data_IF_379023933118
#
_entry.id   IF_379023933118
#
_cell.length_a   1.000
_cell.length_b   1.000
_cell.length_c   1.000
_cell.angle_alpha   90.00
_cell.angle_beta   90.00
_cell.angle_gamma   90.00
#
_symmetry.space_group_name_H-M   'P 1'
#
loop_
_entity.id
_entity.type
_entity.pdbx_description
1 polymer ?
#
# COMPACT_ATOMS: atom_id res chain seq x y z
N UNK A 1 5.70 12.10 -17.60
CA UNK A 1 5.12 10.79 -17.54
C UNK A 1 3.90 10.84 -17.71
N UNK A 2 2.95 11.11 -18.96
CA UNK A 2 1.98 11.43 -18.83
C UNK A 2 1.17 10.11 -18.53
N UNK A 3 0.53 9.89 -17.11
CA UNK A 3 -0.14 8.84 -16.95
C UNK A 3 -1.45 8.05 -17.61
N UNK A 4 -1.77 7.20 -18.57
CA UNK A 4 -2.47 7.12 -18.96
C UNK A 4 -4.11 6.56 -18.47
N UNK A 5 -4.48 7.92 -17.35
CA UNK A 5 -5.20 7.05 -16.28
C UNK A 5 -6.00 8.19 -16.74
N UNK A 6 -7.24 8.19 -16.88
CA UNK A 6 -8.37 9.15 -16.73
C UNK A 6 -8.83 9.75 -15.42
N UNK A 7 -8.72 11.11 -14.94
CA UNK A 7 -9.23 11.49 -13.38
C UNK A 7 -10.47 11.30 -13.34
N UNK A 8 -11.45 10.54 -14.27
CA UNK A 8 -12.86 10.34 -13.87
C UNK A 8 -13.01 8.94 -13.99
N UNK A 9 -11.85 8.09 -14.72
CA UNK A 9 -11.94 6.53 -14.32
C UNK A 9 -11.10 6.18 -13.45
N UNK A 10 -11.07 6.22 -12.11
CA UNK A 10 -10.09 5.95 -10.92
C UNK A 10 -11.02 4.91 -10.06
N UNK A 11 -12.15 5.02 -9.93
CA UNK A 11 -12.77 3.87 -9.69
C UNK A 11 -13.83 3.36 -10.54
N UNK A 12 -14.51 2.25 -10.13
CA UNK A 12 -15.89 1.86 -10.43
C UNK A 12 -17.08 1.90 -9.22
N UNK A 13 -17.98 2.42 -9.53
CA UNK A 13 -19.36 2.36 -8.39
C UNK A 13 -20.02 1.31 -8.43
N UNK A 14 -20.26 0.50 -7.38
CA UNK A 14 -21.10 -0.32 -7.27
C UNK A 14 -22.45 -0.24 -6.98
N UNK A 15 -23.37 -0.94 -7.24
CA UNK A 15 -24.97 -1.15 -6.83
C UNK A 15 -25.19 -1.42 -5.26
N UNK A 16 -25.44 -0.57 -4.51
CA UNK A 16 -25.92 -0.36 -3.79
C UNK A 16 -26.12 1.27 -2.92
N UNK A 17 -27.00 0.78 -1.47
CA UNK A 17 -26.50 2.28 -0.67
C UNK A 17 -25.24 3.01 -1.20
N UNK A 18 -25.44 4.47 -1.44
CA UNK A 18 -24.95 5.25 -2.20
C UNK A 18 -23.56 5.85 -1.49
N UNK A 19 -22.42 5.84 -2.43
CA UNK A 19 -20.90 5.59 -2.63
C UNK A 19 -19.89 4.51 -2.12
N UNK A 20 -20.54 3.60 -2.38
CA UNK A 20 -19.65 2.37 -2.64
C UNK A 20 -18.38 2.22 -3.84
N UNK A 21 -17.22 2.37 -3.38
CA UNK A 21 -16.46 2.56 -5.07
C UNK A 21 -15.29 1.03 -4.71
N UNK A 22 -15.10 0.64 -5.87
CA UNK A 22 -13.72 -0.33 -5.68
C UNK A 22 -12.72 -0.11 -6.80
N UNK A 23 -11.62 -0.20 -6.66
CA UNK A 23 -9.99 0.28 -7.36
C UNK A 23 -10.79 -0.27 -8.97
N UNK A 24 -10.47 0.33 -9.97
CA UNK A 24 -10.43 -0.08 -11.07
C UNK A 24 -9.66 -1.09 -11.64
N UNK A 25 -8.15 -1.78 -10.85
CA UNK A 25 -8.11 -3.07 -11.03
C UNK A 25 -8.59 -4.38 -10.78
N UNK A 26 -9.82 -3.97 -10.54
CA UNK A 26 -10.72 -5.47 -10.24
C UNK A 26 -11.59 -4.80 -11.68
N UNK A 27 -11.48 -4.53 -12.36
CA UNK A 27 -12.49 -4.50 -13.59
C UNK A 27 -13.94 -4.28 -12.97
N UNK A 28 -14.38 -3.64 -12.17
CA UNK A 28 -15.70 -3.47 -11.54
C UNK A 28 -15.95 -4.71 -11.11
N UNK A 29 -15.49 -5.55 -10.66
CA UNK A 29 -16.15 -6.84 -10.35
C UNK A 29 -15.29 -7.32 -8.56
N UNK A 30 -16.38 -7.01 -7.91
CA UNK A 30 -16.03 -7.80 -6.23
C UNK A 30 -14.49 -9.17 -6.11
N UNK A 31 -15.02 -9.77 -7.38
CA UNK A 31 -14.75 -11.15 -6.90
C UNK A 31 -13.57 -11.51 -7.44
N UNK A 32 -12.74 -10.37 -8.55
CA UNK A 32 -11.52 -10.35 -8.81
C UNK A 32 -10.73 -9.53 -8.01
N UNK A 33 -11.32 -9.48 -6.49
CA UNK A 33 -10.24 -9.17 -5.36
C UNK A 33 -10.49 -10.54 -4.39
N UNK A 34 -10.60 -11.11 -5.11
CA UNK A 34 -10.84 -12.72 -4.27
C UNK A 34 -9.32 -13.01 -3.81
N UNK A 35 -8.43 -13.17 -4.44
CA UNK A 35 -6.62 -12.87 -4.16
C UNK A 35 -5.47 -12.56 -4.87
N UNK A 36 -5.47 -10.92 -4.71
CA UNK A 36 -4.76 -10.26 -5.89
C UNK A 36 -3.45 -9.73 -5.08
N UNK A 37 -2.88 -9.98 -3.84
CA UNK A 37 -2.07 -9.28 -3.46
C UNK A 37 -0.42 -9.59 -2.20
N UNK A 38 -0.93 -11.14 -1.51
CA UNK A 38 0.21 -11.98 -1.42
C UNK A 38 0.43 -13.02 -1.91
N UNK A 39 1.80 -13.30 -2.35
CA UNK A 39 2.16 -15.01 -2.73
C UNK A 39 2.09 -15.65 -1.08
N UNK A 40 2.10 -15.11 -0.23
CA UNK A 40 2.33 -15.41 1.21
C UNK A 40 1.28 -15.70 1.66
N UNK A 41 0.89 -17.28 2.26
CA UNK A 41 -0.31 -17.52 2.72
C UNK A 41 -0.53 -17.66 4.38
N UNK A 42 0.45 -16.87 5.30
CA UNK A 42 0.56 -16.10 5.86
C UNK A 42 0.66 -15.20 6.49
N UNK A 43 1.09 -14.15 5.21
CA UNK A 43 0.30 -12.74 4.77
C UNK A 43 -0.79 -12.30 5.03
N UNK A 44 -1.61 -11.69 6.11
CA UNK A 44 -3.12 -11.38 5.79
C UNK A 44 -3.23 -9.83 5.98
N UNK A 45 -2.29 -9.44 6.90
CA UNK A 45 -2.17 -7.61 6.86
C UNK A 45 -1.24 -7.05 5.68
N UNK A 46 -1.26 -5.81 5.63
CA UNK A 46 -0.20 -4.93 5.29
C UNK A 46 1.06 -4.51 6.60
N UNK A 47 1.03 -4.93 7.81
CA UNK A 47 1.75 -5.15 8.54
C UNK A 47 2.45 -6.42 8.48
N UNK A 48 1.64 -7.70 8.44
CA UNK A 48 2.54 -8.61 8.16
C UNK A 48 3.59 -8.94 6.75
N UNK A 49 3.02 -7.89 5.42
CA UNK A 49 4.15 -7.85 4.55
C UNK A 49 5.48 -6.93 4.45
N UNK A 50 5.28 -5.81 5.77
CA UNK A 50 5.98 -4.94 6.03
C UNK A 50 7.19 -5.79 7.24
N UNK A 51 6.66 -6.78 7.83
CA UNK A 51 7.78 -7.45 8.57
C UNK A 51 8.18 -8.83 7.82
N UNK A 52 6.99 -9.31 7.16
CA UNK A 52 7.81 -10.47 6.07
C UNK A 52 8.97 -9.80 5.54
N UNK A 53 8.75 -8.84 4.37
CA UNK A 53 10.21 -8.15 3.94
C UNK A 53 11.07 -7.71 4.74
N UNK A 54 10.60 -7.25 5.93
CA UNK A 54 12.08 -6.80 7.08
C UNK A 54 12.80 -8.54 6.94
N UNK A 55 12.64 -9.62 6.99
CA UNK A 55 13.35 -10.78 7.29
C UNK A 55 13.67 -11.00 5.48
N UNK A 56 12.72 -11.14 4.76
CA UNK A 56 12.68 -11.87 3.41
C UNK A 56 14.05 -10.53 2.51
N UNK A 57 14.58 -9.76 2.74
CA UNK A 57 14.83 -8.34 1.82
C UNK A 57 16.26 -8.34 3.26
N UNK A 58 16.92 -9.25 4.06
CA UNK A 58 17.82 -8.88 4.74
C UNK A 58 17.65 -7.49 5.54
N UNK A 59 16.87 -6.73 5.89
CA UNK A 59 16.36 -5.42 6.14
C UNK A 59 17.03 -4.65 4.98
N UNK A 60 16.27 -4.49 3.64
CA UNK A 60 16.70 -3.94 2.63
C UNK A 60 15.89 -2.69 2.65
N UNK A 61 16.12 -2.01 0.91
CA UNK A 61 14.90 -0.83 0.51
C UNK A 61 13.79 -1.60 0.90
N UNK A 62 12.88 -0.59 1.73
CA UNK A 62 11.68 -0.17 1.85
C UNK A 62 10.39 0.50 1.59
N UNK A 63 10.77 1.71 1.74
CA UNK A 63 10.15 2.99 1.38
C UNK A 63 10.49 3.65 0.39
N UNK A 64 10.61 3.76 -0.71
CA UNK A 64 11.16 5.17 -1.67
C UNK A 64 10.38 6.42 -1.74
N UNK A 65 11.22 7.70 -0.70
CA UNK A 65 10.57 8.78 -1.08
C UNK A 65 11.85 9.60 -1.72
N UNK A 66 11.04 10.90 -2.56
CA UNK A 66 12.07 11.91 -3.05
C UNK A 66 11.48 13.15 -2.35
N UNK A 67 12.97 14.01 -1.77
CA UNK A 67 13.12 15.21 -1.10
C UNK A 67 12.80 16.42 -1.97
N UNK A 68 12.81 16.44 -3.07
CA UNK A 68 13.13 16.97 -4.11
C UNK A 68 12.72 16.95 -5.57
N UNK A 69 11.88 17.53 -6.26
CA UNK A 69 12.25 17.43 -7.67
C UNK A 69 13.56 17.29 -8.83
N UNK A 70 14.74 17.61 -8.17
CA UNK A 70 16.15 17.38 -9.12
C UNK A 70 16.55 16.65 -8.04
N UNK A 71 16.51 15.98 -6.91
CA UNK A 71 16.85 14.43 -6.60
C UNK A 71 16.35 13.34 -7.04
N UNK A 72 17.20 11.98 -6.70
CA UNK A 72 16.94 11.18 -7.11
C UNK A 72 15.87 10.19 -5.86
N UNK A 73 15.44 9.35 -5.62
CA UNK A 73 14.73 8.50 -4.99
C UNK A 73 15.61 8.09 -3.90
N UNK A 74 15.47 8.26 -2.55
CA UNK A 74 15.71 7.88 -1.33
C UNK A 74 15.09 6.79 -0.99
N UNK A 75 15.99 5.40 -0.07
CA UNK A 75 15.22 4.70 0.29
C UNK A 75 15.32 4.31 2.07
N UNK A 76 14.43 4.37 2.62
CA UNK A 76 13.92 3.93 4.25
C UNK A 76 13.76 2.60 3.96
N UNK A 77 15.06 1.52 4.90
CA UNK A 77 15.03 0.60 5.17
C UNK A 77 13.59 0.11 6.12
N UNK A 78 13.06 -1.53 5.86
CA UNK A 78 12.68 -2.13 6.39
C UNK A 78 12.26 -1.96 7.69
N UNK A 79 13.45 -2.37 8.91
CA UNK A 79 13.29 -1.33 10.22
C UNK A 79 12.99 -0.04 10.69
N UNK A 80 13.32 1.07 9.63
CA UNK A 80 13.30 2.06 9.52
C UNK A 80 11.87 2.47 9.90
N UNK A 81 11.02 1.57 8.51
CA UNK A 81 10.11 1.95 8.29
C UNK A 81 8.93 1.26 9.73
N UNK A 82 9.49 0.46 9.86
CA UNK A 82 8.73 -0.76 11.31
C UNK A 82 8.52 0.50 12.21
N UNK A 83 9.86 0.97 12.54
CA UNK A 83 10.09 1.70 13.95
C UNK A 83 9.19 3.26 13.86
N UNK A 84 9.12 3.67 12.90
CA UNK A 84 8.28 4.82 12.71
C UNK A 84 6.76 4.59 12.42
N UNK A 85 5.97 3.73 11.94
CA UNK A 85 4.79 3.38 12.08
C UNK A 85 4.54 2.74 13.83
N UNK A 86 5.42 1.94 14.02
CA UNK A 86 5.13 1.60 15.70
C UNK A 86 4.84 3.05 16.41
N UNK A 87 5.83 3.80 16.31
CA UNK A 87 5.73 5.57 17.02
C UNK A 87 4.13 6.48 16.44
N UNK A 88 4.20 6.46 15.44
CA UNK A 88 2.57 6.86 14.89
C UNK A 88 1.66 6.32 15.54
N UNK A 89 1.67 4.59 15.17
CA UNK A 89 0.22 4.03 16.09
C UNK A 89 0.08 3.90 17.50
N UNK A 90 1.63 4.01 18.48
CA UNK A 90 1.13 4.07 19.48
C UNK A 90 0.89 5.22 20.25
N UNK A 91 1.10 6.71 19.20
CA UNK A 91 0.55 8.34 19.50
C UNK A 91 -1.11 8.15 19.24
N UNK A 92 -1.62 7.44 18.11
CA UNK A 92 -2.88 7.05 17.98
C UNK A 92 -4.38 6.50 18.53
N UNK A 93 -3.32 5.87 19.62
CA UNK A 93 -3.85 4.93 20.75
C UNK A 93 -4.21 6.14 21.84
N UNK A 94 -3.75 7.20 21.66
CA UNK A 94 -3.66 8.09 23.11
C UNK A 94 -4.73 9.35 22.63
N UNK A 95 -5.14 9.22 21.66
CA UNK A 95 -6.29 10.07 20.76
C UNK A 95 -7.71 9.42 20.91
#
# INVERSE_FOLDING_TARGET
>A
METNISLSKQSYVLSGPERIHISVLSDGKPENFEQPFCIYKDVQTIYDVIRKGLVKSNNGNCLGYRPDDQNGYRWLSYQTVLNRSLNVGRGLRHL
#
